data_IF_537280316859
#
_entry.id   IF_537280316859
#
_cell.length_a   1.000
_cell.length_b   1.000
_cell.length_c   1.000
_cell.angle_alpha   90.00
_cell.angle_beta   90.00
_cell.angle_gamma   90.00
#
_symmetry.space_group_name_H-M   'P 1'
#
loop_
_entity.id
_entity.type
_entity.pdbx_description
1 polymer ?
#
# COMPACT_ATOMS: atom_id res chain seq x y z
N UNK A 1 -3.45 -41.74 3.62
CA UNK A 1 -3.55 -40.24 3.89
C UNK A 1 -4.80 -39.81 3.49
N UNK A 2 -5.39 -38.88 4.15
CA UNK A 2 -7.17 -38.53 3.75
C UNK A 2 -6.45 -37.95 2.16
N UNK A 3 -7.31 -37.78 1.66
CA UNK A 3 -7.78 -37.47 0.44
C UNK A 3 -7.47 -35.81 0.27
N UNK A 4 -8.14 -35.05 1.48
CA UNK A 4 -7.89 -33.90 1.47
C UNK A 4 -6.60 -33.05 1.86
N UNK A 5 -6.36 -34.07 2.54
CA UNK A 5 -4.10 -33.83 3.06
C UNK A 5 -3.59 -34.09 1.47
N UNK A 6 -3.70 -34.81 0.43
CA UNK A 6 -2.99 -35.04 -0.82
C UNK A 6 -3.12 -33.62 -1.79
N UNK A 7 -4.46 -33.02 -1.05
CA UNK A 7 -4.72 -31.81 -2.24
C UNK A 7 -4.42 -30.79 -1.32
N UNK A 8 -3.64 -30.78 -0.19
CA UNK A 8 -3.19 -29.27 0.45
C UNK A 8 -1.35 -29.47 0.08
N UNK A 9 -1.12 -30.46 0.00
CA UNK A 9 0.34 -30.94 -0.20
C UNK A 9 0.59 -30.60 -1.80
N UNK A 10 -0.08 -30.25 -2.80
CA UNK A 10 -0.07 -29.75 -4.11
C UNK A 10 -0.44 -28.54 -4.63
N UNK A 11 -0.65 -28.00 -2.82
CA UNK A 11 -0.51 -26.40 -2.86
C UNK A 11 1.04 -25.77 -2.95
N UNK A 12 1.00 -25.06 -4.30
CA UNK A 12 2.55 -25.07 -4.83
C UNK A 12 2.94 -23.34 -4.31
N UNK A 13 2.31 -22.58 -3.34
CA UNK A 13 1.99 -21.01 -2.80
C UNK A 13 3.92 -20.91 -2.20
N UNK A 14 4.31 -20.27 -3.33
CA UNK A 14 6.05 -19.67 -2.48
C UNK A 14 5.90 -18.87 -1.46
N UNK A 15 4.52 -17.89 -1.19
CA UNK A 15 4.79 -16.71 -0.29
C UNK A 15 3.72 -16.80 0.59
N UNK A 16 3.59 -16.59 1.36
CA UNK A 16 2.51 -16.74 2.83
C UNK A 16 1.23 -15.67 2.33
N UNK A 17 1.62 -14.54 0.78
CA UNK A 17 0.46 -14.10 0.61
C UNK A 17 -0.36 -14.24 -0.59
N UNK A 18 0.00 -15.82 -1.10
CA UNK A 18 -0.59 -16.08 -2.41
C UNK A 18 -1.45 -16.89 -1.58
N UNK A 19 -2.11 -17.01 -0.26
CA UNK A 19 -3.31 -18.04 0.25
C UNK A 19 -4.06 -16.84 0.74
N UNK A 20 -4.97 -17.04 0.25
CA UNK A 20 -6.62 -15.89 1.24
C UNK A 20 -7.34 -17.22 1.53
N UNK A 21 -7.73 -17.37 2.54
CA UNK A 21 -8.74 -18.11 3.63
C UNK A 21 -10.23 -17.52 3.20
N UNK A 22 -10.62 -18.63 2.36
CA UNK A 22 -12.39 -18.02 1.90
C UNK A 22 -13.33 -18.14 2.91
N UNK A 23 -14.14 -17.82 2.98
CA UNK A 23 -15.63 -17.48 4.04
C UNK A 23 -16.06 -19.08 4.35
N UNK A 24 -16.06 -19.88 3.48
CA UNK A 24 -16.35 -21.27 3.81
C UNK A 24 -15.18 -22.56 4.35
N UNK A 25 -14.26 -21.40 4.93
CA UNK A 25 -12.92 -21.88 5.22
C UNK A 25 -11.87 -22.46 4.45
N UNK A 26 -12.15 -22.90 3.16
CA UNK A 26 -11.09 -23.11 2.10
C UNK A 26 -10.14 -22.18 1.63
N UNK A 27 -8.94 -22.67 0.70
CA UNK A 27 -7.87 -21.71 0.28
C UNK A 27 -8.32 -21.27 -0.92
N UNK A 28 -7.99 -20.08 -1.82
CA UNK A 28 -8.09 -19.44 -2.66
C UNK A 28 -6.44 -18.61 -2.81
N UNK A 29 -6.01 -18.62 -4.57
CA UNK A 29 -5.44 -17.71 -4.83
C UNK A 29 -5.82 -16.25 -5.10
N UNK A 30 -4.88 -15.29 -5.03
CA UNK A 30 -5.52 -13.96 -4.61
C UNK A 30 -5.25 -13.80 -6.97
N UNK A 31 -6.30 -13.08 -7.71
CA UNK A 31 -5.69 -13.09 -8.57
C UNK A 31 -6.09 -11.76 -9.28
N UNK A 32 -5.23 -11.38 -10.23
CA UNK A 32 -6.27 -10.20 -10.99
C UNK A 32 -5.93 -10.73 -12.53
N UNK A 33 -7.25 -10.72 -13.20
CA UNK A 33 -7.45 -10.76 -14.91
C UNK A 33 -6.87 -12.01 -15.18
N UNK A 34 -7.59 -13.13 -14.43
CA UNK A 34 -7.59 -14.61 -14.16
C UNK A 34 -5.73 -14.36 -14.25
N UNK A 35 -5.05 -14.24 -13.68
CA UNK A 35 -3.22 -13.92 -13.28
C UNK A 35 -2.71 -13.95 -11.74
N UNK A 36 -2.59 -14.80 -11.44
CA UNK A 36 -1.88 -14.76 -9.80
C UNK A 36 -0.84 -13.64 -9.58
N UNK A 37 -1.45 -12.86 -9.21
CA UNK A 37 -0.74 -11.60 -8.25
C UNK A 37 0.27 -12.08 -7.53
N UNK A 38 1.64 -11.01 -7.44
CA UNK A 38 2.89 -11.38 -7.29
C UNK A 38 3.03 -10.49 -5.97
N UNK A 39 3.87 -10.83 -4.78
CA UNK A 39 4.39 -10.37 -4.08
C UNK A 39 5.60 -9.56 -4.78
N UNK A 40 6.08 -8.75 -4.22
CA UNK A 40 7.19 -7.98 -4.70
C UNK A 40 7.49 -7.29 -3.29
N UNK A 41 8.99 -6.74 -3.27
CA UNK A 41 9.49 -6.40 -1.71
C UNK A 41 10.21 -4.71 -2.23
N UNK A 42 9.59 -4.25 -3.53
CA UNK A 42 10.40 -3.18 -4.05
C UNK A 42 9.38 -2.49 -5.10
N UNK A 43 8.84 -1.55 -4.99
CA UNK A 43 7.95 -0.72 -6.15
C UNK A 43 9.05 -0.95 -7.24
N UNK A 44 8.07 -1.37 -8.43
CA UNK A 44 8.71 -1.63 -10.11
C UNK A 44 8.57 -0.35 -10.69
N UNK A 45 9.46 0.60 -11.42
CA UNK A 45 9.61 1.34 -12.13
C UNK A 45 9.80 0.61 -13.58
N UNK A 46 9.32 1.04 -14.79
CA UNK A 46 9.62 0.42 -15.92
C UNK A 46 9.47 1.71 -16.81
N UNK A 47 10.97 2.11 -17.44
CA UNK A 47 11.18 3.40 -18.78
C UNK A 47 10.16 3.43 -19.73
N UNK A 48 9.97 2.50 -20.06
CA UNK A 48 9.32 2.22 -21.45
C UNK A 48 7.57 2.69 -20.77
N UNK A 49 6.96 2.88 -19.77
CA UNK A 49 5.72 3.14 -19.47
C UNK A 49 6.03 4.97 -19.05
N UNK A 50 7.04 5.30 -19.14
CA UNK A 50 7.38 6.62 -18.86
C UNK A 50 7.87 7.61 -20.15
N UNK A 51 7.42 7.68 -21.34
CA UNK A 51 7.96 7.93 -22.64
C UNK A 51 9.38 7.61 -22.53
N UNK A 52 9.85 6.98 -21.86
CA UNK A 52 11.51 6.35 -22.30
C UNK A 52 12.33 7.18 -20.93
N UNK A 53 11.81 8.00 -20.02
CA UNK A 53 12.51 8.70 -19.06
C UNK A 53 13.23 7.69 -18.45
N UNK A 54 14.53 7.83 -17.65
CA UNK A 54 14.86 6.62 -17.17
C UNK A 54 15.04 6.80 -15.43
N UNK A 55 14.30 7.75 -15.17
CA UNK A 55 14.41 8.47 -13.78
C UNK A 55 12.84 7.89 -12.81
N UNK A 56 13.54 6.99 -11.75
CA UNK A 56 12.15 7.12 -10.79
C UNK A 56 12.11 8.30 -10.30
N UNK A 57 11.11 8.49 -10.42
CA UNK A 57 10.42 9.48 -9.91
C UNK A 57 10.36 9.78 -8.42
N UNK A 58 10.14 8.89 -7.45
CA UNK A 58 10.42 8.24 -6.43
C UNK A 58 12.15 8.84 -5.55
N UNK A 59 13.03 8.46 -6.70
CA UNK A 59 14.37 8.14 -6.09
C UNK A 59 14.81 9.50 -5.88
N UNK A 60 15.65 9.82 -4.39
CA UNK A 60 16.08 11.19 -4.32
C UNK A 60 17.03 11.66 -5.01
N UNK A 61 17.86 10.47 -5.78
CA UNK A 61 19.19 10.93 -6.62
C UNK A 61 18.81 10.56 -7.73
N UNK A 62 19.56 10.55 -8.97
CA UNK A 62 19.45 10.18 -9.90
C UNK A 62 21.00 9.11 -10.36
N UNK A 63 21.34 8.28 -11.14
CA UNK A 63 21.93 7.43 -11.08
C UNK A 63 23.05 7.44 -11.40
N UNK A 64 23.41 9.03 -11.38
CA UNK A 64 24.58 9.75 -11.85
C UNK A 64 25.34 10.19 -10.66
N UNK A 65 24.18 9.91 -9.38
CA UNK A 65 24.46 10.83 -7.92
C UNK A 65 23.88 11.94 -7.90
N UNK A 66 23.72 12.31 -9.19
CA UNK A 66 22.75 13.83 -8.89
C UNK A 66 21.31 14.11 -7.93
N UNK A 67 21.35 15.02 -6.94
CA UNK A 67 20.08 14.95 -6.19
C UNK A 67 19.09 15.57 -7.06
N UNK A 68 17.75 14.64 -7.41
CA UNK A 68 16.29 15.05 -7.75
C UNK A 68 15.65 16.45 -7.22
N UNK A 69 16.19 16.66 -6.12
CA UNK A 69 15.10 17.65 -5.51
C UNK A 69 13.60 16.88 -4.75
N UNK A 70 14.09 15.36 -4.52
CA UNK A 70 12.65 14.86 -4.26
C UNK A 70 12.70 14.17 -2.73
N UNK A 71 11.55 14.17 -1.42
CA UNK A 71 11.95 14.02 -1.02
C UNK A 71 12.33 14.87 0.35
N UNK A 72 12.07 14.73 1.47
CA UNK A 72 13.06 15.64 2.90
C UNK A 72 13.91 14.67 3.40
N UNK A 73 13.78 14.77 4.37
CA UNK A 73 15.28 14.29 5.42
C UNK A 73 14.77 12.87 5.92
N UNK A 74 15.70 12.01 5.90
CA UNK A 74 14.63 10.09 5.90
C UNK A 74 14.43 10.45 6.62
N UNK A 75 13.10 9.63 7.32
CA UNK A 75 12.39 9.57 8.93
C UNK A 75 13.39 8.95 9.97
N UNK A 76 13.92 7.73 9.45
CA UNK A 76 14.80 6.94 10.06
C UNK A 76 15.98 7.26 10.75
N UNK A 77 16.92 8.00 9.78
CA UNK A 77 17.82 8.70 10.43
C UNK A 77 18.83 10.03 10.51
N UNK A 78 16.94 10.94 9.73
CA UNK A 78 17.45 12.70 9.51
C UNK A 78 17.91 12.90 8.61
N UNK A 79 18.63 11.76 8.08
CA UNK A 79 19.61 12.57 6.92
C UNK A 79 19.04 13.20 5.70
N UNK A 80 19.56 14.53 5.39
CA UNK A 80 19.18 15.53 4.48
C UNK A 80 19.28 14.89 3.19
N UNK A 81 20.40 13.68 2.65
CA UNK A 81 20.39 13.32 1.40
C UNK A 81 20.49 11.84 1.46
N UNK A 82 20.34 10.71 0.05
CA UNK A 82 20.00 9.68 0.24
C UNK A 82 20.73 9.12 1.35
N UNK A 83 20.47 7.99 1.84
CA UNK A 83 21.28 7.37 2.73
C UNK A 83 20.49 5.81 2.43
N UNK A 84 21.03 4.78 3.20
CA UNK A 84 20.78 3.15 3.22
C UNK A 84 19.86 2.77 3.48
N UNK A 85 19.43 3.27 4.52
CA UNK A 85 17.98 3.10 5.44
C UNK A 85 16.90 2.78 4.78
N UNK A 86 16.41 1.53 5.33
CA UNK A 86 15.23 0.45 4.86
C UNK A 86 14.26 0.56 5.61
N UNK A 87 12.91 0.39 5.63
CA UNK A 87 11.71 0.32 6.17
C UNK A 87 12.18 -1.68 6.75
N UNK A 88 12.10 -1.87 8.08
CA UNK A 88 12.18 -3.08 8.63
C UNK A 88 11.14 -3.04 9.30
N UNK A 89 10.34 -4.21 8.99
CA UNK A 89 9.05 -4.54 9.74
C UNK A 89 8.88 -6.12 9.26
N UNK A 90 8.29 -6.45 10.53
CA UNK A 90 7.98 -8.32 10.61
C UNK A 90 6.20 -7.71 10.48
N UNK A 91 5.53 -7.27 10.19
CA UNK A 91 4.00 -7.13 10.33
C UNK A 91 3.61 -7.94 8.98
N UNK A 92 4.41 -8.23 8.06
CA UNK A 92 3.71 -9.43 6.54
C UNK A 92 3.82 -10.69 7.12
N UNK A 93 4.60 -11.10 8.14
CA UNK A 93 4.81 -12.25 9.09
C UNK A 93 3.83 -12.32 9.79
N UNK A 94 3.29 -11.57 10.63
CA UNK A 94 2.14 -11.41 11.77
C UNK A 94 0.77 -11.29 10.74
N UNK A 95 0.77 -11.26 9.93
CA UNK A 95 -0.81 -11.00 9.14
C UNK A 95 -1.57 -12.32 8.36
N UNK A 96 -2.99 -12.17 8.02
CA UNK A 96 -3.23 -13.75 7.20
C UNK A 96 -4.10 -12.81 6.35
N UNK A 97 -4.54 -13.56 5.08
CA UNK A 97 -5.34 -12.71 4.23
C UNK A 97 -6.43 -13.89 4.06
N UNK A 98 -8.16 -12.89 4.33
CA UNK A 98 -8.94 -13.67 4.74
C UNK A 98 -9.84 -12.88 3.66
N UNK A 99 -10.80 -13.78 3.38
CA UNK A 99 -12.66 -13.59 2.56
C UNK A 99 -13.23 -12.64 4.10
N UNK A 100 -14.07 -11.14 3.76
CA UNK A 100 -15.23 -10.73 4.47
C UNK A 100 -16.09 -10.58 3.46
N UNK A 101 -17.22 -11.02 4.80
CA UNK A 101 -18.53 -10.76 3.49
C UNK A 101 -18.80 -9.36 3.48
N UNK A 102 -18.72 -9.21 1.92
CA UNK A 102 -18.86 -7.95 0.96
C UNK A 102 -18.18 -6.67 0.52
N UNK A 103 -17.11 -6.57 1.74
CA UNK A 103 -15.83 -6.56 0.74
C UNK A 103 -14.63 -6.78 0.11
N UNK A 104 -14.59 -8.78 0.46
CA UNK A 104 -14.10 -9.33 -0.43
C UNK A 104 -12.56 -9.66 0.37
N UNK A 105 -11.78 -9.77 -0.27
CA UNK A 105 -10.00 -10.27 0.66
C UNK A 105 -9.90 -8.74 1.41
N UNK A 106 -9.75 -9.27 2.58
CA UNK A 106 -8.74 -8.50 3.70
C UNK A 106 -7.63 -9.27 4.25
N UNK A 107 -7.10 -8.12 5.57
CA UNK A 107 -6.20 -8.15 5.67
C UNK A 107 -6.42 -8.55 7.66
N UNK A 108 -6.32 -9.75 8.00
CA UNK A 108 -6.21 -10.13 9.49
C UNK A 108 -4.87 -10.02 10.25
N UNK A 109 -4.83 -9.25 11.62
CA UNK A 109 -3.87 -9.46 12.38
C UNK A 109 -3.44 -10.44 12.61
N UNK A 110 -2.56 -11.13 13.39
CA UNK A 110 -2.24 -12.34 13.81
C UNK A 110 -1.86 -11.75 15.46
N UNK A 111 -1.04 -10.71 15.68
CA UNK A 111 -0.94 -9.93 16.81
C UNK A 111 -1.10 -8.75 17.30
N UNK A 112 -1.21 -8.02 18.23
CA UNK A 112 -1.34 -6.80 18.52
C UNK A 112 -0.19 -6.01 18.24
N UNK A 113 -0.97 -4.87 17.34
CA UNK A 113 -0.11 -3.48 16.47
C UNK A 113 -0.66 -2.23 17.54
N UNK A 114 0.63 -1.55 17.60
CA UNK A 114 0.59 -0.14 18.54
C UNK A 114 -0.08 0.97 17.84
N UNK A 115 -0.61 1.76 18.10
CA UNK A 115 -0.63 2.99 17.61
C UNK A 115 0.69 3.83 17.69
N UNK A 116 1.31 4.21 16.58
CA UNK A 116 2.64 4.61 15.91
C UNK A 116 3.71 4.02 15.35
N UNK A 117 2.67 2.11 14.69
CA UNK A 117 3.56 1.59 14.28
C UNK A 117 3.65 1.91 12.44
N UNK A 118 4.87 1.83 12.31
CA UNK A 118 4.89 1.64 10.63
C UNK A 118 4.51 -0.28 10.25
N UNK A 119 3.67 -0.57 9.46
CA UNK A 119 3.32 -1.92 9.41
C UNK A 119 3.74 -1.88 8.17
N UNK A 120 3.81 -1.53 7.39
CA UNK A 120 5.02 -1.41 5.61
C UNK A 120 4.65 -0.07 4.71
N UNK A 121 5.57 -0.51 3.05
CA UNK A 121 5.06 0.27 2.15
C UNK A 121 4.08 -0.38 1.33
N UNK A 122 3.27 0.57 1.20
CA UNK A 122 2.38 0.39 0.08
C UNK A 122 3.16 0.48 -1.42
N UNK A 123 2.97 -0.78 -2.37
CA UNK A 123 4.25 -1.05 -3.00
C UNK A 123 3.07 -1.45 -4.44
N UNK A 124 3.67 -1.21 -5.36
CA UNK A 124 3.17 -1.72 -7.03
C UNK A 124 4.13 -1.47 -7.72
N UNK A 125 3.75 -1.27 -9.20
CA UNK A 125 4.00 -0.32 -10.73
C UNK A 125 4.12 0.76 -10.54
N UNK A 126 5.36 1.59 -10.71
CA UNK A 126 5.08 3.32 -10.59
C UNK A 126 4.51 4.01 -12.13
N UNK A 127 3.73 4.45 -12.05
CA UNK A 127 2.96 5.18 -13.71
C UNK A 127 3.01 6.44 -13.09
N UNK A 128 2.86 6.82 -14.67
CA UNK A 128 3.26 8.52 -14.86
C UNK A 128 1.32 9.01 -14.22
N UNK A 129 0.94 8.31 -15.09
CA UNK A 129 -0.42 8.76 -15.06
C UNK A 129 -1.54 7.65 -14.37
N UNK A 130 -2.48 8.53 -13.51
CA UNK A 130 -3.81 7.47 -13.07
C UNK A 130 -4.67 6.37 -13.83
N UNK A 131 -3.68 5.10 -14.41
CA UNK A 131 -4.71 4.06 -15.05
C UNK A 131 -6.13 3.59 -14.53
N UNK A 132 -6.95 3.89 -13.66
CA UNK A 132 -7.87 3.48 -12.80
C UNK A 132 -7.96 3.85 -11.77
N UNK A 133 -9.26 3.76 -10.93
CA UNK A 133 -9.38 4.97 -9.99
C UNK A 133 -9.32 3.63 -9.12
N UNK A 134 -9.80 2.56 -8.87
CA UNK A 134 -9.66 1.28 -7.69
C UNK A 134 -9.04 0.72 -7.61
N UNK A 135 -7.77 0.95 -6.58
CA UNK A 135 -6.56 0.79 -5.88
C UNK A 135 -5.35 1.69 -5.86
N UNK A 136 -5.17 1.91 -6.87
CA UNK A 136 -3.99 3.38 -7.31
C UNK A 136 -4.00 3.70 -6.29
N UNK A 137 -2.66 4.47 -5.60
CA UNK A 137 -2.65 5.77 -4.71
C UNK A 137 -1.71 6.70 -5.55
N UNK A 138 -2.40 7.96 -5.55
CA UNK A 138 -1.24 9.08 -5.66
C UNK A 138 0.00 9.04 -4.99
N UNK A 139 1.53 8.84 -5.21
CA UNK A 139 2.13 9.23 -4.58
C UNK A 139 2.75 10.61 -4.54
N UNK A 140 2.53 11.54 -3.62
CA UNK A 140 3.06 12.52 -3.49
C UNK A 140 4.52 13.03 -2.83
N UNK A 141 5.43 13.63 -3.10
CA UNK A 141 6.60 14.25 -2.31
C UNK A 141 5.86 14.49 -1.36
N UNK A 142 7.07 14.27 0.10
CA UNK A 142 7.21 14.68 1.55
C UNK A 142 7.40 16.12 1.63
N UNK A 143 7.94 17.01 0.57
CA UNK A 143 8.11 18.59 0.29
C UNK A 143 7.14 18.72 -0.11
N UNK A 144 6.69 19.99 1.00
CA UNK A 144 5.31 20.76 0.99
C UNK A 144 5.83 22.03 -0.33
N UNK A 145 5.45 22.59 -1.54
CA UNK A 145 6.10 23.36 -2.20
C UNK A 145 5.22 24.55 -1.35
N UNK A 146 5.28 25.61 -0.38
CA UNK A 146 4.95 26.75 -0.04
C UNK A 146 5.15 27.77 -1.03
N UNK A 147 4.14 28.10 -1.83
CA UNK A 147 4.96 29.00 -2.99
C UNK A 147 4.15 30.15 -1.56
N UNK A 148 5.19 31.54 -1.20
CA UNK A 148 4.62 32.04 -0.48
C UNK A 148 3.88 33.53 -1.02
N UNK A 149 3.10 33.03 -2.32
CA UNK A 149 2.36 34.30 -2.67
C UNK A 149 0.89 34.16 -3.45
N UNK A 150 0.43 33.16 -2.83
CA UNK A 150 -1.09 32.53 -2.87
C UNK A 150 -0.60 31.29 -1.74
N UNK A 151 -2.25 31.52 -1.21
CA UNK A 151 -2.55 30.52 0.08
C UNK A 151 -2.89 29.39 -0.60
N UNK A 152 -2.48 28.59 -1.55
CA UNK A 152 -2.26 27.45 -2.27
C UNK A 152 -1.18 26.63 -2.06
N UNK A 153 -1.06 25.51 -1.20
CA UNK A 153 -0.80 24.23 -1.09
C UNK A 153 -0.48 23.67 -2.22
N UNK A 154 0.53 23.79 -3.45
CA UNK A 154 0.77 22.56 -4.66
C UNK A 154 1.30 21.45 -3.66
N UNK A 155 0.13 20.30 -3.97
CA UNK A 155 1.15 19.42 -3.30
C UNK A 155 2.04 18.63 -4.54
N UNK A 156 3.03 18.48 -4.59
CA UNK A 156 4.09 18.04 -5.96
C UNK A 156 3.72 16.35 -5.90
N UNK A 157 2.67 15.83 -7.18
CA UNK A 157 2.39 14.78 -7.35
C UNK A 157 3.68 13.53 -7.92
N UNK A 158 4.11 12.68 -7.73
CA UNK A 158 5.81 12.03 -8.52
C UNK A 158 5.05 11.03 -9.53
N UNK A 159 4.04 10.10 -9.02
CA UNK A 159 3.60 9.16 -9.66
C UNK A 159 2.10 8.34 -8.84
N UNK A 160 1.73 7.37 -9.90
CA UNK A 160 0.75 6.22 -9.07
C UNK A 160 1.06 5.30 -9.07
N UNK A 161 1.07 4.60 -8.14
CA UNK A 161 1.35 3.11 -7.44
C UNK A 161 0.33 2.35 -7.40
N UNK A 162 0.41 1.34 -8.96
CA UNK A 162 -0.66 0.64 -9.11
C UNK A 162 -0.22 -1.35 -8.62
N UNK A 163 -1.10 -1.21 -7.64
CA UNK A 163 -1.40 -2.87 -7.21
C UNK A 163 -1.57 -3.93 -7.95
N UNK A 164 -2.36 -3.89 -8.90
CA UNK A 164 -3.22 -5.08 -9.48
C UNK A 164 -2.12 -5.98 -9.26
N UNK A 165 -1.17 -6.60 -10.48
CA UNK A 165 -0.71 -7.15 -11.05
C UNK A 165 0.87 -7.81 -9.70
N UNK A 166 1.63 -6.75 -9.54
CA UNK A 166 2.60 -6.83 -8.77
C UNK A 166 2.18 -5.54 -7.18
N UNK A 167 2.54 -6.72 -6.35
CA UNK A 167 2.29 -5.57 -4.84
C UNK A 167 2.64 -6.21 -3.46
N UNK A 168 2.86 -6.03 -2.22
CA UNK A 168 2.59 -6.86 -1.46
C UNK A 168 1.38 -6.77 -0.55
N UNK A 169 1.03 -7.59 0.99
CA UNK A 169 0.28 -7.37 1.07
C UNK A 169 -1.00 -6.00 1.82
N UNK A 170 -0.07 -4.64 1.60
CA UNK A 170 -1.15 -3.89 1.80
C UNK A 170 -1.81 -3.62 0.84
N UNK A 171 -1.67 -4.05 -0.28
CA UNK A 171 -2.69 -4.06 -1.76
C UNK A 171 -4.33 -4.63 -1.04
N UNK A 172 -4.14 -5.58 -0.19
CA UNK A 172 -5.50 -6.03 0.44
C UNK A 172 -5.92 -5.43 1.89
N UNK A 173 -5.58 -4.16 2.30
CA UNK A 173 -6.46 -3.27 3.55
C UNK A 173 -7.66 -3.03 2.75
N UNK A 174 -8.40 -3.51 3.54
CA UNK A 174 -10.18 -2.67 3.20
C UNK A 174 -9.71 -1.42 3.63
N UNK A 175 -10.97 -0.92 2.90
CA UNK A 175 -11.75 0.61 3.69
C UNK A 175 -12.37 0.53 4.92
N UNK A 176 -12.39 1.16 5.77
CA UNK A 176 -13.25 1.31 6.76
C UNK A 176 -13.40 3.19 6.85
N UNK A 177 -14.33 3.24 7.27
CA UNK A 177 -14.84 5.05 8.00
C UNK A 177 -14.23 5.05 9.47
N UNK A 178 -14.06 4.06 10.14
CA UNK A 178 -13.28 3.84 11.45
C UNK A 178 -11.90 3.30 11.60
N UNK A 179 -11.24 3.52 10.34
CA UNK A 179 -9.72 2.69 10.05
C UNK A 179 -9.12 2.36 11.40
N UNK A 180 -8.28 1.79 11.16
CA UNK A 180 -7.03 0.91 12.54
C UNK A 180 -5.73 2.17 11.83
N UNK A 181 -5.67 2.23 10.61
CA UNK A 181 -4.29 3.00 10.20
C UNK A 181 -4.45 3.68 8.93
N UNK A 182 -3.21 4.19 8.17
CA UNK A 182 -3.56 5.42 7.23
C UNK A 182 -2.36 5.70 6.36
N UNK A 183 -2.45 6.14 5.38
CA UNK A 183 -1.05 6.25 4.14
C UNK A 183 -0.76 7.25 4.48
N UNK A 184 0.78 7.02 4.54
CA UNK A 184 1.85 8.50 4.55
C UNK A 184 2.49 8.50 3.80
N UNK A 185 3.16 9.81 2.87
CA UNK A 185 4.19 10.07 2.50
C UNK A 185 5.08 10.62 3.12
N UNK A 186 6.41 9.30 3.26
CA UNK A 186 7.55 9.37 3.92
C UNK A 186 9.06 8.84 3.22
N UNK A 187 9.75 10.05 3.34
CA UNK A 187 11.02 9.83 2.72
C UNK A 187 12.14 8.79 3.84
N UNK A 188 12.09 7.05 3.31
CA UNK A 188 12.74 6.46 4.10
C UNK A 188 13.90 6.63 3.09
N UNK A 189 14.94 6.16 3.64
CA UNK A 189 16.67 5.91 2.33
C UNK A 189 17.00 6.77 1.54
N UNK A 190 17.02 5.95 0.06
CA UNK A 190 17.43 6.97 -1.33
C UNK A 190 15.89 7.16 -1.57
N UNK A 191 14.06 6.63 -1.44
CA UNK A 191 12.83 7.20 -1.99
C UNK A 191 12.28 7.73 -0.84
N UNK A 192 11.40 8.56 -2.07
CA UNK A 192 9.82 8.84 -0.60
C UNK A 192 8.76 7.47 -1.42
N UNK A 193 8.21 6.95 -0.49
CA UNK A 193 7.12 6.12 -0.12
C UNK A 193 6.12 6.73 0.38
N UNK A 194 5.12 5.60 0.23
CA UNK A 194 3.87 5.76 1.21
C UNK A 194 3.55 4.14 2.10
N UNK A 195 3.73 5.14 3.16
CA UNK A 195 3.75 3.66 4.54
C UNK A 195 2.22 3.44 5.06
N UNK A 196 1.94 2.55 5.06
CA UNK A 196 0.86 2.24 6.85
C UNK A 196 1.02 2.17 7.55
N UNK A 197 0.61 3.24 8.40
CA UNK A 197 0.88 3.82 9.88
C UNK A 197 -0.38 3.24 10.93
N UNK A 198 0.02 2.78 12.09
CA UNK A 198 -1.16 2.20 12.72
C UNK A 198 -1.46 3.42 13.27
N UNK A 199 -2.98 4.04 13.41
CA UNK A 199 -3.79 5.21 14.05
C UNK A 199 -4.36 5.58 15.64
N UNK A 200 -4.31 3.48 15.77
CA UNK A 200 -5.48 3.54 17.17
C UNK A 200 -4.85 1.98 17.16
N UNK A 201 -4.46 1.14 18.21
CA UNK A 201 -4.58 -0.19 18.36
C UNK A 201 -4.97 -0.81 17.45
N UNK A 202 -4.22 -2.32 17.11
CA UNK A 202 -5.22 -3.23 16.61
C UNK A 202 -4.90 -4.82 17.27
N UNK A 203 -6.12 -4.97 17.63
CA UNK A 203 -6.06 -6.44 18.43
C UNK A 203 -5.32 -7.30 17.71
N UNK A 204 -5.05 -8.77 18.03
CA UNK A 204 -5.37 -9.94 17.44
C UNK A 204 -6.64 -10.41 16.48
N UNK A 205 -6.38 -11.09 15.43
CA UNK A 205 -7.48 -11.36 14.72
C UNK A 205 -8.31 -9.92 14.39
N UNK A 206 -8.41 -8.58 14.40
CA UNK A 206 -9.05 -7.84 14.11
C UNK A 206 -8.30 -7.77 12.44
N UNK A 207 -9.31 -6.99 11.76
CA UNK A 207 -9.43 -6.54 10.15
C UNK A 207 -8.50 -5.60 10.72
N UNK A 208 -7.29 -5.38 9.48
CA UNK A 208 -6.92 -4.37 9.29
C UNK A 208 -7.21 -3.01 8.44
N UNK A 209 -7.82 -2.14 8.38
CA UNK A 209 -8.35 -1.44 7.80
C UNK A 209 -7.22 0.13 7.49
N UNK A 210 -8.13 0.86 6.43
CA UNK A 210 -7.30 2.01 6.57
C UNK A 210 -8.58 2.86 5.47
N UNK A 211 -8.53 4.45 5.83
CA UNK A 211 -9.33 5.16 4.85
C UNK A 211 -8.86 5.60 3.92
N UNK A 212 -10.15 5.03 2.80
CA UNK A 212 -9.80 5.44 1.17
C UNK A 212 -9.74 6.81 0.92
N UNK A 213 -10.06 8.05 1.82
CA UNK A 213 -10.65 9.46 1.58
C UNK A 213 -12.33 9.38 0.90
N UNK A 214 -12.67 10.32 1.05
CA UNK A 214 -13.98 11.11 -0.23
C UNK A 214 -13.66 10.68 -1.59
N UNK A 215 -12.26 11.26 -1.95
CA UNK A 215 -12.06 11.06 -3.34
C UNK A 215 -12.45 9.82 -4.20
N UNK A 216 -12.25 9.18 -3.37
CA UNK A 216 -12.35 7.60 -3.99
C UNK A 216 -13.47 7.06 -4.06
N UNK A 217 -14.42 7.61 -3.20
CA UNK A 217 -15.84 7.43 -3.47
C UNK A 217 -16.37 8.34 -4.57
N UNK A 218 -16.21 9.01 -4.52
CA UNK A 218 -16.89 10.66 -5.08
C UNK A 218 -16.40 10.23 -6.57
N UNK A 219 -15.66 9.10 -7.18
CA UNK A 219 -15.43 9.35 -8.99
C UNK A 219 -15.66 8.08 -9.04
N UNK A 220 -16.23 7.18 -8.26
CA UNK A 220 -16.46 5.58 -8.71
C UNK A 220 -18.32 4.98 -8.41
N UNK A 221 -18.88 5.83 -8.17
CA UNK A 221 -20.46 5.46 -7.98
C UNK A 221 -20.29 4.63 -6.86
N UNK A 222 -19.52 3.79 -5.86
CA UNK A 222 -19.46 2.78 -4.95
C UNK A 222 -20.23 3.16 -3.58
N UNK A 223 -21.09 2.50 -3.27
CA UNK A 223 -21.52 2.25 -1.81
C UNK A 223 -20.25 1.67 -0.75
N UNK A 224 -20.30 2.66 0.79
CA UNK A 224 -19.28 2.04 1.48
C UNK A 224 -19.97 0.62 2.35
N UNK A 225 -19.50 -0.13 2.01
CA UNK A 225 -19.98 -1.62 2.75
C UNK A 225 -19.40 -1.83 4.14
N UNK A 226 -18.49 -0.88 4.68
CA UNK A 226 -17.43 -1.06 6.29
C UNK A 226 -18.52 -1.28 7.39
N UNK A 227 -19.68 -0.96 7.18
CA UNK A 227 -20.87 -1.40 8.41
C UNK A 227 -20.70 0.10 9.42
N UNK A 228 -20.18 1.16 9.33
CA UNK A 228 -19.32 2.18 9.97
C UNK A 228 -19.36 3.62 9.43
N UNK A 229 -19.81 3.59 8.40
CA UNK A 229 -20.78 4.52 7.91
C UNK A 229 -21.60 5.24 8.41
N UNK A 230 -21.60 6.36 8.97
CA UNK A 230 -22.33 6.95 10.12
C UNK A 230 -23.05 8.20 8.97
N UNK A 231 -23.15 8.14 7.81
CA UNK A 231 -23.67 9.46 6.89
C UNK A 231 -22.77 10.98 7.12
N UNK A 232 -22.36 10.16 7.73
CA UNK A 232 -21.09 11.69 7.68
C UNK A 232 -20.10 11.34 6.83
N UNK A 233 -19.92 11.22 5.27
CA UNK A 233 -18.85 11.37 4.27
C UNK A 233 -17.56 12.27 5.22
N UNK A 234 -16.55 11.85 5.22
CA UNK A 234 -15.92 12.90 6.54
C UNK A 234 -15.14 14.20 5.32
N UNK A 235 -15.63 15.30 5.85
CA UNK A 235 -15.33 16.65 5.31
C UNK A 235 -14.30 16.76 5.18
#
# INVERSE_FOLDING_TARGET
MKLEIETYMNWKVDHPHHTVITLDGKLKEPSYNGQLQKHINESIYDPKKWSGQKQDPTLRHKANGTPTNVGRQCVRCGSPVSCACRLETRAGELIELREYSGTGTGVRALTRFRRGDILDIFMGELLPDIVENVYPLTQNDDKNNTTTTTTTTTVNSLCTICPHQFGNWTRFISHSCRPATQFMTRTIGNRVVCTVEVIRDILPFEEITVGYGDRYWTALDYDCLCGHCDGSGSE
#
